data_IF_426851615999
#
_entry.id   IF_426851615999
#
_cell.length_a   1.000
_cell.length_b   1.000
_cell.length_c   1.000
_cell.angle_alpha   90.00
_cell.angle_beta   90.00
_cell.angle_gamma   90.00
#
_symmetry.space_group_name_H-M   'P 1'
#
loop_
_entity.id
_entity.type
_entity.pdbx_description
1 polymer ?
#
# COMPACT_ATOMS: atom_id res chain seq x y z
N UNK A 1 61.21 -12.03 7.81
CA UNK A 1 60.45 -12.67 6.75
C UNK A 1 59.63 -13.26 8.68
N UNK A 2 58.22 -13.06 7.96
CA UNK A 2 57.12 -13.57 8.29
C UNK A 2 55.60 -13.03 7.69
N UNK A 3 55.10 -13.68 6.14
CA UNK A 3 54.52 -12.81 5.58
C UNK A 3 52.95 -13.64 6.33
N UNK A 4 52.14 -12.79 6.56
CA UNK A 4 50.82 -13.15 6.67
C UNK A 4 50.29 -13.10 5.52
N UNK A 5 49.96 -14.47 4.95
CA UNK A 5 48.64 -14.33 4.01
C UNK A 5 47.73 -14.14 4.11
N UNK A 6 47.91 -13.06 3.39
CA UNK A 6 45.61 -12.46 3.33
C UNK A 6 45.76 -13.33 2.91
N UNK A 7 44.23 -14.12 3.00
CA UNK A 7 43.39 -15.15 2.21
C UNK A 7 42.32 -13.77 2.09
N UNK A 8 41.99 -14.10 0.47
CA UNK A 8 41.03 -13.56 0.26
C UNK A 8 39.72 -13.37 0.84
N UNK A 9 39.01 -12.82 1.31
CA UNK A 9 37.43 -12.78 1.30
C UNK A 9 36.97 -12.87 0.22
N UNK A 10 36.33 -14.54 -0.17
CA UNK A 10 35.28 -14.59 -1.22
C UNK A 10 34.44 -13.35 -1.54
N UNK A 11 33.54 -13.06 -2.49
CA UNK A 11 32.64 -12.06 -2.62
C UNK A 11 31.73 -12.93 -2.18
N UNK A 12 31.00 -12.37 -1.58
CA UNK A 12 29.23 -13.16 -1.67
C UNK A 12 28.56 -13.05 -2.96
N UNK A 13 28.22 -14.65 -3.11
CA UNK A 13 27.46 -14.66 -4.51
C UNK A 13 26.54 -13.74 -4.97
N UNK A 14 26.54 -12.74 -5.66
CA UNK A 14 25.41 -12.04 -6.35
C UNK A 14 24.13 -13.27 -7.24
N UNK A 15 23.35 -13.19 -6.89
CA UNK A 15 21.71 -13.21 -7.31
C UNK A 15 21.03 -14.98 -6.59
N UNK A 16 20.21 -14.72 -5.60
CA UNK A 16 19.32 -15.51 -4.94
C UNK A 16 18.32 -14.77 -4.74
N UNK A 17 17.67 -13.90 -6.43
CA UNK A 17 16.34 -13.96 -6.41
C UNK A 17 15.44 -14.26 -5.17
N UNK A 18 14.81 -13.43 -4.25
CA UNK A 18 14.01 -13.26 -3.43
C UNK A 18 12.98 -13.23 -5.18
N UNK A 19 12.12 -14.10 -4.86
CA UNK A 19 11.26 -14.45 -5.45
C UNK A 19 9.77 -14.11 -4.87
N UNK A 20 9.45 -12.79 -5.09
CA UNK A 20 8.00 -11.80 -4.78
C UNK A 20 7.04 -13.42 -5.41
N UNK A 21 6.87 -14.95 -4.28
CA UNK A 21 5.91 -15.00 -4.84
C UNK A 21 4.07 -14.35 -5.28
N UNK A 22 3.91 -13.98 -6.67
CA UNK A 22 2.60 -14.12 -6.76
C UNK A 22 1.96 -15.03 -6.41
N UNK A 23 1.13 -14.55 -5.24
CA UNK A 23 0.30 -15.00 -4.58
C UNK A 23 -1.18 -15.20 -5.30
N UNK A 24 -0.74 -16.34 -6.04
CA UNK A 24 -2.32 -16.66 -7.28
C UNK A 24 -3.43 -16.38 -6.25
N UNK A 25 -4.36 -15.56 -6.96
CA UNK A 25 -5.42 -15.67 -6.37
C UNK A 25 -6.73 -16.49 -6.47
N UNK A 26 -6.31 -17.82 -5.27
CA UNK A 26 -7.12 -18.42 -4.82
C UNK A 26 -8.51 -18.19 -4.67
N UNK A 27 -9.65 -17.37 -5.40
CA UNK A 27 -10.79 -17.35 -5.64
C UNK A 27 -11.54 -17.98 -4.36
N UNK A 28 -11.34 -17.66 -3.41
CA UNK A 28 -12.45 -18.70 -2.00
C UNK A 28 -13.62 -17.73 -1.90
N UNK A 29 -14.68 -18.33 -2.36
CA UNK A 29 -16.41 -18.52 -2.91
C UNK A 29 -16.42 -17.49 -1.36
N UNK A 30 -15.87 -17.45 -0.30
CA UNK A 30 -16.95 -17.09 1.34
C UNK A 30 -16.53 -15.43 1.34
N UNK A 31 -17.61 -14.81 1.84
CA UNK A 31 -17.31 -13.40 2.25
C UNK A 31 -16.04 -12.98 3.14
N UNK A 32 -15.00 -12.34 3.07
CA UNK A 32 -13.40 -12.21 3.60
C UNK A 32 -13.95 -10.69 4.34
N UNK A 33 -13.09 -10.48 5.03
CA UNK A 33 -13.27 -9.19 5.64
C UNK A 33 -11.58 -8.33 5.76
N UNK A 34 -11.47 -7.69 5.25
CA UNK A 34 -10.19 -7.13 5.39
C UNK A 34 -9.80 -5.81 6.19
N UNK A 35 -8.82 -6.03 7.03
CA UNK A 35 -8.86 -4.78 8.14
C UNK A 35 -8.17 -3.72 7.42
N UNK A 36 -7.81 -3.00 7.75
CA UNK A 36 -7.16 -1.85 7.36
C UNK A 36 -6.85 -0.66 8.24
N UNK A 37 -5.88 -0.27 8.55
CA UNK A 37 -5.04 0.84 9.50
C UNK A 37 -5.12 2.32 9.07
N UNK A 38 -5.69 3.47 9.21
CA UNK A 38 -5.42 4.16 8.32
C UNK A 38 -5.61 5.34 9.47
N UNK A 39 -4.47 6.64 9.58
CA UNK A 39 -4.98 7.66 10.65
C UNK A 39 -5.01 7.17 12.08
N UNK A 40 -4.02 5.73 12.29
CA UNK A 40 -4.53 5.34 13.51
C UNK A 40 -5.99 4.85 14.07
N UNK A 41 -6.63 4.89 12.79
CA UNK A 41 -7.90 3.89 12.77
C UNK A 41 -7.97 2.51 11.99
N UNK A 42 -8.39 1.76 12.88
CA UNK A 42 -8.70 0.67 12.55
C UNK A 42 -9.91 0.12 11.91
N UNK A 43 -10.27 -0.15 10.42
CA UNK A 43 -11.55 -0.85 10.56
C UNK A 43 -11.88 -2.15 9.60
N UNK A 44 -13.29 -2.49 9.57
CA UNK A 44 -13.12 -3.66 8.94
C UNK A 44 -14.22 -3.56 7.45
N UNK A 45 -13.84 -3.71 6.99
CA UNK A 45 -13.80 -3.89 5.05
C UNK A 45 -14.50 -5.35 4.94
N UNK A 46 -15.89 -5.11 4.69
CA UNK A 46 -16.87 -6.56 3.16
C UNK A 46 -15.90 -6.54 1.56
N UNK A 47 -15.32 -7.66 2.07
CA UNK A 47 -14.79 -8.27 0.74
C UNK A 47 -15.35 -8.66 -0.02
N UNK A 48 -15.87 -8.02 -1.00
CA UNK A 48 -16.48 -9.15 -2.28
C UNK A 48 -15.56 -10.50 -2.55
N UNK A 49 -16.54 -11.09 -3.47
CA UNK A 49 -14.95 -12.35 -3.60
C UNK A 49 -14.69 -12.23 -4.96
N UNK A 50 -13.20 -12.21 -5.15
CA UNK A 50 -13.03 -11.85 -6.41
C UNK A 50 -12.49 -10.44 -6.72
N UNK A 51 -12.58 -9.68 -5.71
CA UNK A 51 -11.99 -8.29 -5.47
C UNK A 51 -10.74 -7.68 -4.83
N UNK A 52 -10.77 -9.03 -4.01
CA UNK A 52 -9.53 -8.80 -2.94
C UNK A 52 -8.52 -7.59 -3.50
N UNK A 53 -7.92 -8.08 -4.65
CA UNK A 53 -6.94 -7.13 -5.33
C UNK A 53 -6.96 -6.01 -5.43
N UNK A 54 -8.60 -5.69 -5.95
CA UNK A 54 -9.18 -4.82 -5.82
C UNK A 54 -9.37 -3.91 -5.18
N UNK A 55 -9.88 -4.09 -4.06
CA UNK A 55 -9.77 -3.33 -2.66
C UNK A 55 -8.06 -3.00 -1.58
N UNK A 56 -7.32 -4.29 -2.26
CA UNK A 56 -6.10 -4.39 -1.85
C UNK A 56 -5.83 -2.47 -2.15
N UNK A 57 -5.76 -2.86 -3.61
CA UNK A 57 -5.08 -1.92 -4.13
C UNK A 57 -5.65 0.07 -3.92
N UNK A 58 -7.07 -0.77 -3.55
CA UNK A 58 -7.47 0.79 -3.00
C UNK A 58 -7.38 1.44 -1.62
N UNK A 59 -6.93 0.04 -0.80
CA UNK A 59 -6.41 0.76 0.30
C UNK A 59 -4.76 1.73 0.37
N UNK A 60 -4.17 0.65 -0.54
CA UNK A 60 -2.52 0.67 -1.06
C UNK A 60 -2.80 2.76 -1.39
N UNK A 61 -3.76 2.76 -2.32
CA UNK A 61 -3.93 4.54 -2.68
C UNK A 61 -4.40 5.32 -1.73
N UNK A 62 -5.06 4.96 -0.77
CA UNK A 62 -5.47 5.98 0.01
C UNK A 62 -4.69 6.21 1.41
N UNK A 63 -3.45 5.28 1.38
CA UNK A 63 -2.56 5.05 2.78
C UNK A 63 -1.63 6.16 1.79
N UNK A 64 -1.36 5.66 0.71
CA UNK A 64 -0.24 6.60 -0.19
C UNK A 64 -1.00 7.82 -0.18
N UNK A 65 -2.20 8.42 -0.18
CA UNK A 65 -2.47 9.78 -0.46
C UNK A 65 -2.34 10.37 1.12
N UNK A 66 -2.97 9.28 2.10
CA UNK A 66 -2.54 10.19 3.38
C UNK A 66 -0.72 10.32 3.77
N UNK A 67 -0.09 9.66 3.33
CA UNK A 67 1.01 9.75 4.07
C UNK A 67 1.56 11.00 2.84
N UNK A 68 1.04 11.34 1.66
CA UNK A 68 1.52 12.41 1.28
C UNK A 68 0.84 13.72 1.19
N UNK A 69 0.00 13.59 1.81
CA UNK A 69 -1.25 15.00 2.03
C UNK A 69 -0.52 15.69 3.81
N UNK A 70 0.12 16.87 3.16
CA UNK A 70 0.92 17.76 4.38
C UNK A 70 -0.36 17.95 5.21
N UNK A 71 0.00 18.01 6.76
CA UNK A 71 -1.52 18.63 7.28
C UNK A 71 -0.52 18.56 8.75
N UNK A 72 -0.66 19.98 9.41
CA UNK A 72 -0.26 19.91 10.93
C UNK A 72 -1.09 19.94 11.81
N UNK A 73 0.26 18.45 12.44
CA UNK A 73 -0.59 17.77 13.63
C UNK A 73 -0.72 18.59 14.77
N UNK A 74 -2.01 18.50 15.20
CA UNK A 74 -2.38 19.29 16.47
C UNK A 74 -3.21 20.50 15.77
N UNK A 75 -3.53 20.75 14.56
CA UNK A 75 -4.49 21.65 14.36
C UNK A 75 -5.42 21.27 13.82
N UNK A 76 -5.41 19.88 12.84
CA UNK A 76 -6.21 19.48 11.71
C UNK A 76 -6.68 18.24 13.28
N UNK A 77 -8.01 17.76 12.83
CA UNK A 77 -8.23 16.40 13.33
C UNK A 77 -8.22 15.34 12.33
N UNK A 78 -7.83 13.87 12.69
CA UNK A 78 -7.76 12.88 11.33
C UNK A 78 -9.12 12.72 10.36
N UNK A 79 -9.95 13.14 10.93
CA UNK A 79 -11.55 13.35 10.23
C UNK A 79 -11.45 14.52 9.04
N UNK A 80 -11.16 15.66 9.57
CA UNK A 80 -10.55 16.53 8.62
C UNK A 80 -9.68 16.68 7.50
N UNK A 81 -8.88 15.76 7.80
CA UNK A 81 -7.62 15.39 6.80
C UNK A 81 -8.06 14.48 6.16
N UNK A 82 -9.10 13.27 6.79
CA UNK A 82 -9.62 12.43 5.75
C UNK A 82 -10.73 12.80 4.71
N UNK A 83 -11.63 13.94 5.27
CA UNK A 83 -12.23 14.92 4.46
C UNK A 83 -11.94 15.63 3.38
N UNK A 84 -10.37 16.36 3.22
CA UNK A 84 -9.63 16.72 2.64
C UNK A 84 -9.29 16.15 1.25
N UNK A 85 -8.72 14.67 2.13
CA UNK A 85 -8.41 13.88 0.83
C UNK A 85 -9.02 13.28 0.16
N UNK A 86 -10.52 12.72 0.69
CA UNK A 86 -11.85 12.35 -0.05
C UNK A 86 -12.43 13.20 -1.06
N UNK A 87 -12.07 14.26 -0.87
CA UNK A 87 -12.93 15.48 -1.49
C UNK A 87 -12.25 15.60 -3.05
N UNK A 88 -10.64 15.55 -2.67
CA UNK A 88 -9.65 15.80 -3.40
C UNK A 88 -9.53 14.34 -4.04
N UNK A 89 -9.87 13.18 -4.00
CA UNK A 89 -10.70 11.70 -4.84
C UNK A 89 -11.60 11.66 -5.55
N UNK A 90 -12.49 12.40 -5.13
CA UNK A 90 -13.41 12.71 -6.03
C UNK A 90 -13.34 13.77 -7.01
N UNK A 91 -12.55 15.01 -6.55
CA UNK A 91 -12.21 15.74 -7.98
C UNK A 91 -11.72 15.42 -9.34
N UNK A 92 -10.30 14.58 -8.37
CA UNK A 92 -9.81 13.63 -9.81
C UNK A 92 -10.45 12.48 -10.51
N UNK A 93 -11.59 11.73 -9.82
CA UNK A 93 -12.57 10.98 -10.61
C UNK A 93 -13.00 11.72 -10.88
N UNK A 94 -13.87 13.03 -10.83
CA UNK A 94 -14.75 13.87 -11.54
C UNK A 94 -14.08 14.08 -13.09
N UNK A 95 -12.68 14.67 -12.66
CA UNK A 95 -11.74 15.07 -14.05
C UNK A 95 -11.57 13.62 -14.98
N UNK A 96 -11.49 12.46 -14.38
CA UNK A 96 -11.40 11.54 -14.97
C UNK A 96 -12.62 11.26 -16.37
N UNK A 97 -13.48 11.07 -15.09
CA UNK A 97 -14.74 11.18 -15.96
C UNK A 97 -15.14 11.50 -17.32
N UNK A 98 -14.76 13.32 -17.37
CA UNK A 98 -14.90 14.02 -17.77
C UNK A 98 -13.97 14.00 -18.99
N UNK A 99 -13.02 13.59 -18.86
CA UNK A 99 -11.92 13.00 -19.61
C UNK A 99 -12.10 11.47 -21.15
N UNK A 100 -13.00 11.03 -20.23
CA UNK A 100 -13.88 9.66 -20.90
C UNK A 100 -14.53 9.52 -22.04
N UNK A 101 -15.29 11.17 -21.47
CA UNK A 101 -16.59 11.52 -22.91
C UNK A 101 -15.97 12.34 -23.34
#
# INVERSE_FOLDING_TARGET
MHLRKFRPVDPPPAEAVVKKAAAKPAVSTKPKQLTISVLGRVLKVACPPGEEQRLQNAIEELEQRVASTKFKPGVHMNDDVLLMIALNLCNELVEVKKKAE
#
